data_IF_796665905831
#
_entry.id   IF_796665905831
#
_cell.length_a   1.000
_cell.length_b   1.000
_cell.length_c   1.000
_cell.angle_alpha   90.00
_cell.angle_beta   90.00
_cell.angle_gamma   90.00
#
_symmetry.space_group_name_H-M   'P 1'
#
loop_
_entity.id
_entity.type
_entity.pdbx_description
1 polymer ?
#
# COMPACT_ATOMS: atom_id res chain seq x y z
N UNK A 1 5.01 52.59 21.24
CA UNK A 1 3.42 52.29 20.86
C UNK A 1 2.70 52.43 22.48
N UNK A 2 1.14 52.71 22.32
CA UNK A 2 0.64 52.96 23.50
C UNK A 2 0.27 51.27 24.40
N UNK A 3 0.34 51.12 25.39
CA UNK A 3 0.47 49.74 26.13
C UNK A 3 -1.07 49.47 25.64
N UNK A 4 -2.30 50.47 25.68
CA UNK A 4 -3.24 50.41 25.85
C UNK A 4 -4.35 49.89 24.78
N UNK A 5 -3.56 50.39 23.45
CA UNK A 5 -3.88 50.02 21.81
C UNK A 5 -3.36 48.25 21.50
N UNK A 6 -2.40 47.82 22.34
CA UNK A 6 -1.61 46.63 22.17
C UNK A 6 -2.67 45.60 22.92
N UNK A 7 -3.10 45.97 24.10
CA UNK A 7 -4.08 45.23 24.55
C UNK A 7 -5.90 44.86 24.53
N UNK A 8 -6.08 46.10 23.52
CA UNK A 8 -7.30 46.14 22.97
C UNK A 8 -7.63 45.52 21.59
N UNK A 9 -6.09 45.65 21.13
CA UNK A 9 -5.77 44.51 19.78
C UNK A 9 -6.14 43.29 20.13
N UNK A 10 -5.51 42.67 21.19
CA UNK A 10 -5.02 40.99 21.77
C UNK A 10 -6.42 40.65 22.30
N UNK A 11 -7.39 41.40 22.69
CA UNK A 11 -8.75 41.54 23.54
C UNK A 11 -9.77 41.01 22.01
N UNK A 12 -9.38 41.65 20.58
CA UNK A 12 -10.58 41.37 20.10
C UNK A 12 -10.22 40.42 19.18
N UNK A 13 -8.75 40.20 19.37
CA UNK A 13 -8.32 38.60 18.15
C UNK A 13 -8.39 36.94 19.13
N UNK A 14 -8.74 37.41 20.27
CA UNK A 14 -9.15 36.39 21.25
C UNK A 14 -10.71 36.38 20.96
N UNK A 15 -11.59 37.51 21.05
CA UNK A 15 -12.67 37.05 20.43
C UNK A 15 -12.73 36.20 19.58
N UNK A 16 -12.24 37.16 18.63
CA UNK A 16 -12.54 36.62 16.84
C UNK A 16 -11.90 34.91 16.63
N UNK A 17 -11.17 34.63 17.29
CA UNK A 17 -10.88 32.94 17.42
C UNK A 17 -11.82 32.29 18.26
N UNK A 18 -12.35 33.03 19.32
CA UNK A 18 -13.50 32.13 20.02
C UNK A 18 -14.48 32.51 19.56
N UNK A 19 -15.19 33.31 18.41
CA UNK A 19 -16.06 33.21 17.10
C UNK A 19 -15.94 31.89 16.29
N UNK A 20 -14.39 31.75 15.65
CA UNK A 20 -14.27 31.70 15.02
C UNK A 20 -14.25 29.57 15.20
N UNK A 21 -14.19 29.12 16.53
CA UNK A 21 -14.00 27.77 17.12
C UNK A 21 -15.71 27.60 17.26
N UNK A 22 -16.86 28.07 18.13
CA UNK A 22 -17.77 28.09 17.76
C UNK A 22 -18.84 27.76 16.66
N UNK A 23 -17.90 28.33 15.15
CA UNK A 23 -18.47 28.46 13.77
C UNK A 23 -17.95 26.63 13.17
N UNK A 24 -16.79 26.53 13.50
CA UNK A 24 -16.03 25.04 13.43
C UNK A 24 -16.54 23.95 14.26
N UNK A 25 -17.23 24.22 15.48
CA UNK A 25 -18.09 22.83 15.97
C UNK A 25 -19.42 23.28 15.87
N UNK A 26 -20.01 24.00 15.43
CA UNK A 26 -21.04 24.02 14.97
C UNK A 26 -21.39 23.34 13.39
N UNK A 27 -20.49 23.73 12.73
CA UNK A 27 -19.90 22.96 11.13
C UNK A 27 -19.50 21.27 11.52
N UNK A 28 -19.22 20.88 12.45
CA UNK A 28 -18.99 19.32 12.99
C UNK A 28 -20.31 18.81 13.62
N UNK A 29 -20.99 19.63 14.08
CA UNK A 29 -22.10 18.72 15.10
C UNK A 29 -23.17 18.89 13.57
N UNK A 30 -23.26 19.93 12.66
CA UNK A 30 -23.95 19.57 11.20
C UNK A 30 -23.84 18.69 10.48
N UNK A 31 -22.58 18.51 9.96
CA UNK A 31 -21.93 16.95 9.20
C UNK A 31 -22.40 16.03 10.13
N UNK A 32 -21.88 15.79 11.21
CA UNK A 32 -22.10 14.24 12.07
C UNK A 32 -23.79 14.00 12.07
N UNK A 33 -24.62 15.18 12.22
CA UNK A 33 -26.14 14.87 11.93
C UNK A 33 -25.94 14.88 10.50
N UNK A 34 -26.02 14.98 9.72
CA UNK A 34 -26.03 14.74 8.12
C UNK A 34 -25.43 13.57 7.98
N UNK A 35 -23.98 12.81 7.94
CA UNK A 35 -23.77 11.67 8.53
C UNK A 35 -24.76 10.45 9.39
N UNK A 36 -25.60 11.30 10.18
CA UNK A 36 -26.10 9.95 10.60
C UNK A 36 -27.40 9.99 9.92
N UNK A 37 -27.66 10.37 9.18
CA UNK A 37 -29.39 10.96 8.10
C UNK A 37 -28.97 10.01 7.62
N UNK A 38 -27.08 10.30 6.40
CA UNK A 38 -27.23 9.17 5.60
C UNK A 38 -26.95 7.63 5.75
N UNK A 39 -26.97 7.56 7.03
CA UNK A 39 -26.08 6.16 7.54
C UNK A 39 -27.69 5.43 7.99
N UNK A 40 -28.65 6.16 8.42
CA UNK A 40 -30.02 5.42 8.35
C UNK A 40 -30.80 5.15 6.40
N UNK A 41 -29.90 4.17 6.27
CA UNK A 41 -30.67 3.58 4.71
C UNK A 41 -31.89 3.15 5.85
N UNK A 42 -32.92 3.47 6.05
CA UNK A 42 -34.30 2.58 5.78
C UNK A 42 -34.06 1.17 4.96
N UNK A 43 -33.30 0.01 5.52
CA UNK A 43 -33.11 -1.15 5.14
C UNK A 43 -34.97 -1.87 6.02
N UNK A 44 -36.16 -1.26 5.84
CA UNK A 44 -36.88 -1.72 6.24
C UNK A 44 -37.75 -1.66 5.29
N UNK A 45 -37.52 -1.38 3.96
CA UNK A 45 -38.94 -2.51 2.98
C UNK A 45 -39.10 -3.51 3.68
N UNK A 46 -40.52 -4.19 3.66
CA UNK A 46 -41.17 -4.93 3.94
C UNK A 46 -40.43 -6.22 2.67
N UNK A 47 -39.48 -6.79 3.12
CA UNK A 47 -40.11 -8.12 2.14
C UNK A 47 -40.79 -8.70 1.91
N UNK A 48 -41.58 -8.55 0.95
CA UNK A 48 -42.70 -8.77 0.05
C UNK A 48 -42.46 -10.34 0.20
N UNK A 49 -43.20 -11.17 1.01
CA UNK A 49 -42.73 -12.80 1.23
C UNK A 49 -41.80 -13.28 -0.07
N UNK A 50 -40.66 -13.42 0.20
CA UNK A 50 -39.97 -14.30 -0.38
C UNK A 50 -40.55 -15.64 -0.65
N UNK A 51 -40.83 -16.39 -1.95
CA UNK A 51 -41.42 -17.49 -2.22
C UNK A 51 -41.15 -18.71 -1.09
N UNK A 52 -41.71 -18.70 0.50
CA UNK A 52 -41.41 -19.92 1.07
C UNK A 52 -40.25 -20.84 0.56
N UNK A 53 -39.19 -20.33 0.81
CA UNK A 53 -38.07 -21.81 0.01
C UNK A 53 -38.63 -22.82 0.92
N UNK A 54 -39.43 -23.76 0.04
CA UNK A 54 -39.92 -25.30 0.40
C UNK A 54 -38.74 -25.59 1.36
N UNK A 55 -38.62 -26.01 2.23
CA UNK A 55 -37.89 -26.65 3.71
C UNK A 55 -36.88 -27.29 2.09
N UNK A 56 -35.51 -27.16 2.35
CA UNK A 56 -34.33 -27.72 1.58
C UNK A 56 -35.04 -29.36 2.08
N UNK A 57 -35.24 -29.71 1.38
CA UNK A 57 -35.57 -31.39 1.94
C UNK A 57 -34.11 -31.95 2.70
N UNK A 58 -34.64 -32.05 3.63
CA UNK A 58 -33.52 -32.83 4.83
C UNK A 58 -32.51 -33.60 4.00
N UNK A 59 -31.80 -33.33 3.39
CA UNK A 59 -30.51 -33.77 2.22
C UNK A 59 -29.63 -33.86 3.26
N UNK A 60 -29.89 -35.16 3.92
CA UNK A 60 -28.78 -36.07 4.79
C UNK A 60 -27.40 -35.98 3.83
N UNK A 61 -26.49 -35.01 3.65
CA UNK A 61 -25.43 -34.63 3.15
C UNK A 61 -24.60 -35.12 3.89
N UNK A 62 -24.77 -37.17 3.40
CA UNK A 62 -23.58 -38.43 3.74
C UNK A 62 -22.08 -37.38 3.35
N UNK A 63 -21.76 -36.90 4.54
CA UNK A 63 -20.03 -36.51 3.97
C UNK A 63 -19.81 -37.86 3.81
N UNK A 64 -19.20 -37.33 2.00
CA UNK A 64 -18.79 -39.15 1.54
C UNK A 64 -17.61 -39.64 2.47
N UNK A 65 -17.51 -40.38 3.03
CA UNK A 65 -16.84 -40.95 3.96
C UNK A 65 -15.12 -41.69 3.45
N UNK A 66 -15.24 -41.21 1.79
CA UNK A 66 -14.09 -41.30 0.94
C UNK A 66 -12.96 -39.86 1.51
N UNK A 67 -13.53 -38.95 2.35
CA UNK A 67 -12.71 -37.57 2.56
C UNK A 67 -11.84 -38.38 4.00
N UNK A 68 -10.89 -38.65 3.08
CA UNK A 68 -9.51 -39.12 4.38
C UNK A 68 -9.50 -38.56 5.44
N UNK A 69 -10.12 -38.98 6.66
CA UNK A 69 -9.72 -38.44 7.99
C UNK A 69 -8.59 -38.25 8.39
N UNK A 70 -7.41 -38.67 7.58
CA UNK A 70 -6.28 -38.57 7.84
C UNK A 70 -5.62 -37.17 7.16
N UNK A 71 -4.91 -36.13 7.93
CA UNK A 71 -4.44 -34.87 7.26
C UNK A 71 -5.72 -34.08 7.16
N UNK A 72 -7.21 -33.99 7.77
CA UNK A 72 -8.05 -33.16 7.74
C UNK A 72 -7.88 -32.15 8.98
N UNK A 73 -7.57 -30.69 8.90
CA UNK A 73 -7.56 -29.91 10.09
C UNK A 73 -8.75 -28.84 10.07
N UNK A 74 -8.75 -28.57 11.05
CA UNK A 74 -9.88 -27.01 11.44
C UNK A 74 -9.27 -26.47 12.45
N UNK A 75 -9.85 -25.31 12.10
CA UNK A 75 -8.91 -24.16 12.92
C UNK A 75 -10.11 -23.02 13.23
N UNK A 76 -10.58 -22.81 14.61
CA UNK A 76 -11.57 -21.98 14.86
C UNK A 76 -12.51 -22.43 15.91
N UNK A 77 -13.63 -22.35 16.35
CA UNK A 77 -14.29 -20.27 15.56
C UNK A 77 -13.58 -19.61 16.36
N UNK A 78 -13.80 -18.54 15.11
CA UNK A 78 -12.80 -17.16 15.07
C UNK A 78 -13.99 -16.11 14.60
N UNK A 79 -14.00 -14.78 15.38
CA UNK A 79 -14.68 -14.30 14.89
C UNK A 79 -14.78 -13.19 13.43
N UNK A 80 -13.22 -13.72 13.14
CA UNK A 80 -12.58 -13.13 12.05
C UNK A 80 -11.37 -13.74 11.22
N UNK A 81 -11.75 -14.35 10.06
CA UNK A 81 -10.78 -15.05 9.59
C UNK A 81 -10.13 -14.62 7.95
N UNK A 82 -9.00 -14.42 7.76
CA UNK A 82 -8.61 -13.96 6.84
C UNK A 82 -7.13 -14.79 6.06
N UNK A 83 -7.93 -15.90 5.13
CA UNK A 83 -7.33 -16.97 4.78
C UNK A 83 -5.91 -16.44 3.41
N UNK A 84 -4.35 -15.92 3.79
CA UNK A 84 -4.03 -15.33 3.24
C UNK A 84 -2.77 -15.99 1.96
N UNK A 85 -2.34 -17.58 2.66
CA UNK A 85 -1.82 -18.78 1.46
C UNK A 85 -1.58 -19.81 1.59
N UNK A 86 -1.55 -20.86 1.30
CA UNK A 86 -1.73 -21.80 1.00
C UNK A 86 -0.73 -22.18 -0.29
N UNK A 87 0.30 -23.39 0.35
CA UNK A 87 1.26 -24.05 -0.48
C UNK A 87 1.15 -25.47 -0.07
N UNK A 88 1.99 -26.33 -0.48
CA UNK A 88 2.57 -27.91 -0.24
C UNK A 88 2.82 -27.87 0.96
N UNK A 89 3.33 -27.26 1.66
CA UNK A 89 4.18 -27.14 2.68
C UNK A 89 3.75 -26.07 3.65
N UNK A 90 2.98 -25.44 3.40
CA UNK A 90 2.98 -23.67 3.69
C UNK A 90 1.15 -23.43 4.03
N UNK A 91 0.67 -23.39 5.16
CA UNK A 91 -0.50 -22.30 5.41
C UNK A 91 -0.32 -21.03 6.12
N UNK A 92 -0.96 -20.12 5.66
CA UNK A 92 -0.92 -19.14 6.22
C UNK A 92 -2.12 -18.02 6.32
N UNK A 93 -2.66 -17.64 7.90
CA UNK A 93 -3.88 -16.99 7.77
C UNK A 93 -3.92 -16.29 9.06
N UNK A 94 -4.43 -14.79 9.00
CA UNK A 94 -4.95 -14.01 10.02
C UNK A 94 -6.14 -14.47 10.86
N UNK A 95 -6.39 -14.21 11.58
CA UNK A 95 -7.92 -14.71 12.64
C UNK A 95 -7.43 -13.78 13.80
N UNK A 96 -9.01 -12.91 14.24
CA UNK A 96 -9.44 -11.93 15.64
C UNK A 96 -9.91 -13.18 16.31
N UNK A 97 -9.45 -12.95 17.71
CA UNK A 97 -9.87 -13.46 18.51
C UNK A 97 -10.42 -12.12 20.21
N UNK A 98 -10.81 -12.11 20.83
CA UNK A 98 -11.35 -11.07 21.36
C UNK A 98 -11.00 -9.46 21.20
N UNK A 99 -10.68 -9.07 20.08
CA UNK A 99 -10.75 -7.91 19.61
C UNK A 99 -9.22 -7.69 19.39
N UNK A 100 -8.28 -8.89 19.31
CA UNK A 100 -6.72 -8.82 18.81
C UNK A 100 -6.54 -9.45 17.83
N UNK A 101 -5.79 -9.44 16.84
CA UNK A 101 -5.28 -10.31 15.80
C UNK A 101 -3.86 -10.92 15.95
N UNK A 102 -3.95 -12.06 15.17
CA UNK A 102 -2.97 -13.35 15.39
C UNK A 102 -2.70 -13.75 13.88
N UNK A 103 -1.45 -13.37 13.53
CA UNK A 103 -1.31 -14.76 12.01
C UNK A 103 -0.46 -16.22 12.65
N UNK A 104 -1.28 -17.10 12.32
CA UNK A 104 -0.86 -18.53 12.35
C UNK A 104 -0.22 -18.95 10.79
N UNK A 105 0.98 -19.25 11.16
CA UNK A 105 1.82 -19.60 9.92
C UNK A 105 2.60 -21.14 10.38
N UNK A 106 2.30 -22.29 9.63
CA UNK A 106 2.23 -23.70 9.74
C UNK A 106 2.38 -24.15 11.57
N UNK A 107 1.10 -23.54 12.17
CA UNK A 107 1.09 -23.81 13.83
C UNK A 107 1.76 -22.99 14.67
N UNK A 108 2.20 -22.12 13.98
CA UNK A 108 3.20 -20.68 14.98
C UNK A 108 2.47 -19.74 14.76
N UNK A 109 1.77 -19.43 16.32
CA UNK A 109 0.80 -18.30 16.35
C UNK A 109 1.80 -17.28 16.64
N UNK A 110 1.67 -16.12 15.76
CA UNK A 110 2.05 -14.53 16.35
C UNK A 110 1.12 -13.67 16.59
N UNK A 111 1.02 -13.22 18.00
CA UNK A 111 0.69 -12.02 18.26
C UNK A 111 0.49 -11.97 19.88
N UNK A 112 -0.44 -11.40 20.22
CA UNK A 112 -1.91 -10.73 20.16
C UNK A 112 -1.46 -9.54 19.74
N UNK A 113 -1.89 -8.47 18.44
CA UNK A 113 -1.49 -7.33 18.09
C UNK A 113 -3.01 -6.56 17.96
N UNK A 114 -2.95 -5.03 17.60
CA UNK A 114 -4.00 -4.03 17.29
C UNK A 114 -4.65 -4.72 16.20
N UNK A 115 -4.02 -4.98 15.07
CA UNK A 115 -3.87 -4.89 13.65
C UNK A 115 -3.06 -5.57 13.15
N UNK A 116 -3.63 -6.51 12.25
CA UNK A 116 -2.34 -7.40 11.60
C UNK A 116 -2.68 -7.04 9.85
N UNK A 117 -1.93 -7.35 9.26
CA UNK A 117 -2.64 -7.12 7.83
C UNK A 117 -1.23 -7.57 6.63
N UNK A 118 -1.36 -7.84 5.66
CA UNK A 118 -0.30 -7.96 4.11
C UNK A 118 0.78 -9.49 4.49
N UNK A 119 -0.28 -9.97 5.11
CA UNK A 119 0.56 -11.31 5.59
C UNK A 119 0.71 -12.38 4.13
N UNK A 120 1.90 -12.46 3.91
CA UNK A 120 2.75 -12.94 2.35
C UNK A 120 3.84 -14.26 2.59
N UNK A 121 3.81 -14.44 1.93
CA UNK A 121 5.12 -15.87 1.87
C UNK A 121 5.46 -15.88 0.40
N UNK A 122 6.89 -16.12 0.77
CA UNK A 122 7.82 -16.28 -0.51
C UNK A 122 8.73 -17.85 -0.31
N UNK A 123 8.73 -18.86 -0.99
CA UNK A 123 9.27 -19.69 -0.83
C UNK A 123 8.87 -20.04 0.77
N UNK A 124 10.12 -20.59 1.22
CA UNK A 124 10.10 -21.14 3.15
C UNK A 124 10.02 -19.12 4.25
N UNK A 125 10.19 -18.06 3.10
CA UNK A 125 10.17 -17.07 4.08
C UNK A 125 8.21 -16.28 3.92
N UNK A 126 8.24 -15.84 5.23
CA UNK A 126 6.66 -14.99 5.11
C UNK A 126 7.71 -13.42 5.96
N UNK A 127 6.17 -13.06 5.66
CA UNK A 127 6.00 -11.44 6.84
C UNK A 127 4.67 -10.93 6.64
N UNK A 128 4.58 -9.87 7.46
CA UNK A 128 3.25 -9.44 7.52
C UNK A 128 3.44 -8.24 8.24
N UNK A 129 2.77 -7.04 8.64
CA UNK A 129 2.80 -5.77 9.46
C UNK A 129 2.01 -5.82 10.27
N UNK A 130 2.16 -5.85 11.50
CA UNK A 130 1.29 -5.33 12.34
C UNK A 130 1.45 -4.06 13.37
N UNK A 131 0.69 -3.66 14.39
CA UNK A 131 -0.04 -2.60 14.70
C UNK A 131 0.19 -2.69 16.23
N UNK A 132 0.81 -1.28 16.75
CA UNK A 132 0.70 -1.65 18.55
C UNK A 132 0.91 -0.12 18.67
N UNK A 133 -0.86 0.19 19.09
CA UNK A 133 -0.84 2.03 19.26
C UNK A 133 -0.90 2.69 17.91
N UNK A 134 0.03 3.45 17.71
CA UNK A 134 0.00 4.39 16.50
C UNK A 134 1.06 3.87 15.59
N UNK A 135 2.11 2.99 15.97
CA UNK A 135 3.12 2.32 15.21
C UNK A 135 2.90 1.23 14.62
N UNK A 136 3.71 0.95 13.13
CA UNK A 136 3.57 -0.23 12.31
C UNK A 136 5.36 -0.71 12.72
N UNK A 137 4.81 -2.26 12.71
CA UNK A 137 6.21 -2.94 12.48
C UNK A 137 6.13 -3.96 11.72
N UNK A 138 7.37 -4.63 10.98
CA UNK A 138 7.36 -5.22 10.11
C UNK A 138 7.88 -6.36 10.39
N UNK A 139 7.29 -7.23 10.55
CA UNK A 139 8.25 -9.20 10.64
C UNK A 139 8.45 -10.01 9.60
N UNK A 140 9.81 -10.19 9.30
CA UNK A 140 10.15 -10.91 8.43
C UNK A 140 10.63 -12.19 9.28
N UNK A 141 9.82 -13.39 8.80
CA UNK A 141 9.97 -14.15 9.51
C UNK A 141 10.92 -14.01 10.89
N UNK A 142 11.31 -14.88 11.55
CA UNK A 142 12.14 -14.25 13.18
C UNK A 142 12.48 -12.92 13.52
N UNK A 143 12.73 -12.17 12.34
CA UNK A 143 13.08 -10.44 12.57
C UNK A 143 11.68 -9.27 12.54
N UNK A 144 12.10 -8.79 14.00
CA UNK A 144 11.07 -7.56 13.68
C UNK A 144 11.88 -6.26 13.23
N UNK A 145 11.18 -5.61 12.31
CA UNK A 145 11.54 -3.77 12.34
C UNK A 145 10.65 -3.15 12.73
N UNK A 146 10.82 -1.77 13.39
CA UNK A 146 10.24 -1.11 13.49
C UNK A 146 10.65 -0.19 15.02
N UNK A 147 9.80 -0.02 15.84
CA UNK A 147 8.77 1.14 15.51
C UNK A 147 8.92 2.08 14.52
N UNK A 148 7.97 2.34 13.22
CA UNK A 148 7.84 3.28 12.26
C UNK A 148 6.75 4.16 12.32
N UNK A 149 6.50 5.28 11.86
CA UNK A 149 5.01 5.83 11.18
C UNK A 149 4.46 5.34 10.39
N UNK A 150 4.86 4.71 9.13
CA UNK A 150 4.90 4.34 8.58
C UNK A 150 5.70 3.57 7.76
N UNK A 151 4.84 2.72 6.90
CA UNK A 151 5.95 1.27 6.40
C UNK A 151 5.11 0.42 4.77
N UNK A 152 5.95 -0.03 4.04
CA UNK A 152 5.65 -1.06 2.68
C UNK A 152 6.52 -1.84 3.08
N UNK A 153 6.25 -2.61 2.84
CA UNK A 153 6.79 -4.18 1.90
C UNK A 153 6.91 -4.41 0.65
N UNK A 154 7.28 -4.04 -0.15
CA UNK A 154 7.74 -4.39 -2.07
C UNK A 154 8.36 -5.70 -2.43
N UNK A 155 8.93 -5.97 -1.41
CA UNK A 155 10.11 -7.39 -1.52
C UNK A 155 9.80 -8.32 -1.06
N UNK A 156 9.89 -9.44 -0.94
CA UNK A 156 9.74 -10.78 -0.04
C UNK A 156 10.39 -12.01 -1.56
N UNK A 157 11.49 -12.36 -1.25
CA UNK A 157 12.53 -13.59 -2.07
C UNK A 157 12.30 -14.85 -1.50
N UNK A 158 12.34 -16.24 -1.89
CA UNK A 158 12.28 -17.07 -1.64
C UNK A 158 14.13 -17.43 -0.98
N UNK A 159 14.78 -16.61 -1.36
CA UNK A 159 16.47 -16.52 -0.89
C UNK A 159 16.64 -15.29 0.00
N UNK A 160 15.42 -15.61 1.12
CA UNK A 160 15.74 -14.02 1.54
C UNK A 160 15.64 -12.80 1.62
N UNK A 161 15.95 -12.42 0.16
CA UNK A 161 15.81 -10.68 -0.11
C UNK A 161 14.74 -10.50 0.36
N UNK A 162 14.90 -8.84 0.78
CA UNK A 162 13.81 -8.42 0.77
C UNK A 162 13.71 -6.67 1.03
N UNK A 163 12.73 -6.47 0.75
CA UNK A 163 12.84 -4.63 0.37
C UNK A 163 11.64 -4.05 0.74
N UNK A 164 12.03 -3.09 1.84
CA UNK A 164 10.76 -2.04 2.43
C UNK A 164 10.66 -0.65 2.06
N UNK A 165 10.03 -0.06 2.70
CA UNK A 165 10.38 1.65 2.46
C UNK A 165 9.89 1.69 4.07
N UNK A 166 10.14 2.76 4.94
CA UNK A 166 9.82 3.11 6.36
C UNK A 166 9.87 4.43 6.61
N UNK A 167 8.85 4.98 7.42
CA UNK A 167 9.21 6.80 7.73
C UNK A 167 9.02 6.55 9.34
N UNK A 168 10.45 7.26 9.38
CA UNK A 168 11.08 8.11 10.73
C UNK A 168 11.38 9.55 10.57
N UNK A 169 10.72 10.13 11.99
CA UNK A 169 11.40 11.37 12.20
C UNK A 169 10.53 12.48 10.81
N UNK A 170 9.66 12.05 10.05
CA UNK A 170 8.89 12.68 8.92
C UNK A 170 9.85 12.52 7.34
N UNK A 171 10.95 11.49 7.36
CA UNK A 171 11.64 11.63 6.48
C UNK A 171 11.46 9.62 5.87
N UNK A 172 11.45 9.86 4.85
CA UNK A 172 11.28 8.14 4.08
C UNK A 172 12.79 7.45 3.93
N UNK A 173 12.67 6.23 4.06
CA UNK A 173 13.82 5.58 4.21
C UNK A 173 13.77 4.08 3.51
N UNK A 174 14.61 3.48 2.84
CA UNK A 174 14.44 2.28 1.91
C UNK A 174 15.64 1.68 2.32
N UNK A 175 15.14 0.29 3.18
CA UNK A 175 16.05 -0.89 3.71
C UNK A 175 16.12 -1.91 2.49
N UNK A 176 16.74 -2.32 2.48
CA UNK A 176 17.15 -3.50 1.47
C UNK A 176 18.56 -4.57 1.36
N UNK A 177 18.33 -5.70 1.51
CA UNK A 177 19.13 -6.60 2.25
C UNK A 177 20.35 -6.15 3.48
N UNK A 178 19.94 -5.45 3.97
CA UNK A 178 20.64 -5.08 5.16
C UNK A 178 21.10 -3.68 5.11
N UNK A 179 21.33 -2.92 3.65
CA UNK A 179 21.22 -1.59 4.19
C UNK A 179 20.24 -0.37 4.07
N UNK A 180 20.51 1.05 4.53
CA UNK A 180 19.84 2.05 4.29
C UNK A 180 19.66 3.08 3.62
N UNK A 181 18.89 3.51 2.84
CA UNK A 181 19.01 3.99 2.19
C UNK A 181 18.45 5.10 2.43
N UNK A 182 18.47 6.84 2.32
CA UNK A 182 17.79 7.81 2.98
C UNK A 182 18.60 8.42 3.71
N UNK A 183 18.12 9.85 4.42
CA UNK A 183 16.95 10.23 4.42
C UNK A 183 16.18 10.87 3.24
N UNK A 184 15.23 10.53 2.99
CA UNK A 184 14.54 11.06 1.80
C UNK A 184 12.89 11.98 1.91
N UNK A 185 12.92 12.99 1.35
CA UNK A 185 11.77 13.91 1.29
C UNK A 185 10.27 12.38 1.23
N UNK A 186 10.39 12.06 0.29
CA UNK A 186 9.41 10.99 -0.48
C UNK A 186 9.90 10.10 -1.00
N UNK A 187 9.64 8.93 -0.74
CA UNK A 187 9.50 7.37 -1.66
C UNK A 187 8.36 7.38 -3.16
N UNK A 188 9.02 6.66 -4.24
CA UNK A 188 8.39 6.37 -5.03
C UNK A 188 7.85 4.58 -5.40
N UNK A 189 7.89 4.68 -6.63
CA UNK A 189 7.47 3.34 -6.82
C UNK A 189 9.23 2.73 -6.89
N UNK A 190 9.01 1.29 -6.48
CA UNK A 190 10.31 0.71 -6.20
C UNK A 190 9.85 -0.90 -6.64
N UNK A 191 11.16 -1.39 -7.95
CA UNK A 191 10.81 -2.55 -8.01
C UNK A 191 12.14 -3.28 -8.28
N UNK A 192 11.99 -4.45 -8.22
CA UNK A 192 13.34 -5.26 -7.78
C UNK A 192 13.63 -5.15 -9.67
N UNK A 193 15.36 -5.30 -9.50
CA UNK A 193 16.13 -5.47 -10.76
C UNK A 193 17.56 -6.25 -10.54
N UNK A 194 17.55 -6.85 -10.96
CA UNK A 194 18.69 -7.94 -11.05
C UNK A 194 19.29 -8.79 -9.95
N UNK A 195 19.98 -7.68 -9.19
CA UNK A 195 20.59 -8.54 -7.94
C UNK A 195 19.88 -7.40 -6.93
N UNK A 196 19.18 -6.62 -7.66
CA UNK A 196 19.62 -4.99 -6.64
C UNK A 196 17.54 -4.37 -6.87
N UNK A 197 17.31 -3.29 -6.32
CA UNK A 197 16.39 -2.84 -6.80
C UNK A 197 16.92 -1.64 -7.58
N UNK A 198 15.69 -0.65 -8.23
CA UNK A 198 15.46 0.56 -8.75
C UNK A 198 13.56 1.14 -8.23
N UNK A 199 14.34 2.43 -7.34
CA UNK A 199 13.50 3.20 -6.95
C UNK A 199 13.26 4.52 -7.50
N UNK A 200 12.45 5.11 -7.12
CA UNK A 200 12.44 6.52 -7.23
C UNK A 200 12.29 7.22 -5.50
N UNK A 201 12.80 8.57 -5.73
CA UNK A 201 13.12 9.41 -4.27
C UNK A 201 13.04 10.56 -4.47
N UNK A 202 12.79 11.46 -3.34
CA UNK A 202 12.41 12.70 -3.39
C UNK A 202 13.78 13.51 -2.55
N UNK A 203 14.25 14.13 -2.98
CA UNK A 203 15.58 14.66 -2.26
C UNK A 203 15.36 16.33 -2.54
N UNK A 204 15.14 17.55 -1.87
CA UNK A 204 15.44 19.46 -2.02
C UNK A 204 14.45 19.27 -3.15
N UNK A 205 13.07 18.60 -3.22
CA UNK A 205 12.15 19.21 -3.88
C UNK A 205 12.10 18.61 -5.50
N UNK A 206 13.31 17.93 -5.77
CA UNK A 206 13.05 17.24 -7.21
C UNK A 206 13.14 15.80 -7.16
N UNK A 207 12.69 15.25 -7.75
CA UNK A 207 12.46 13.56 -7.66
C UNK A 207 13.56 13.10 -8.74
N UNK A 208 14.22 11.84 -8.41
CA UNK A 208 15.27 11.17 -8.50
C UNK A 208 15.00 9.35 -8.44
N UNK A 209 15.37 8.70 -9.27
CA UNK A 209 15.77 7.64 -9.98
C UNK A 209 16.73 6.69 -9.51
N UNK A 210 17.20 6.31 -8.49
CA UNK A 210 18.25 5.21 -7.90
C UNK A 210 18.51 3.83 -8.41
N UNK A 211 19.30 3.79 -9.42
CA UNK A 211 19.33 2.61 -10.02
C UNK A 211 21.07 2.21 -10.10
N UNK A 212 21.91 0.91 -9.81
CA UNK A 212 23.00 0.23 -9.79
C UNK A 212 24.17 1.40 -8.55
N UNK A 213 23.60 1.79 -7.86
CA UNK A 213 23.82 2.59 -6.47
C UNK A 213 23.87 4.03 -7.33
N UNK A 214 23.62 4.47 -8.75
CA UNK A 214 23.87 5.61 -9.33
C UNK A 214 22.42 6.44 -8.94
N UNK A 215 22.35 7.33 -9.05
CA UNK A 215 20.94 8.55 -9.25
C UNK A 215 21.14 9.27 -10.68
N UNK A 216 19.80 8.85 -10.65
CA UNK A 216 19.38 10.01 -12.57
C UNK A 216 18.51 11.19 -11.70
N UNK A 217 19.00 12.26 -12.56
CA UNK A 217 17.79 13.50 -12.15
C UNK A 217 19.00 14.54 -12.02
N UNK A 218 17.95 15.45 -11.53
CA UNK A 218 17.06 16.16 -10.85
C UNK A 218 15.74 15.78 -11.83
N UNK A 219 14.48 15.77 -11.65
CA UNK A 219 13.55 15.61 -12.42
C UNK A 219 12.29 16.30 -11.40
N UNK A 220 11.29 16.58 -12.68
CA UNK A 220 10.00 17.13 -11.76
C UNK A 220 9.20 16.43 -10.95
N UNK A 221 8.72 15.05 -11.98
CA UNK A 221 8.19 13.75 -11.34
C UNK A 221 8.89 12.79 -12.04
N UNK A 222 8.38 11.69 -10.99
CA UNK A 222 8.76 10.84 -11.65
C UNK A 222 7.10 9.83 -11.63
N UNK A 223 6.07 9.09 -13.09
CA UNK A 223 4.81 9.05 -12.75
C UNK A 223 5.16 7.30 -12.98
N UNK A 224 5.84 6.35 -13.70
CA UNK A 224 6.07 5.17 -13.88
C UNK A 224 7.29 4.69 -13.55
N UNK A 225 8.05 3.56 -12.95
CA UNK A 225 9.07 2.74 -13.09
C UNK A 225 8.86 1.15 -12.77
N UNK A 226 9.45 0.34 -13.88
CA UNK A 226 8.93 -1.25 -13.68
C UNK A 226 10.34 -1.52 -14.79
N UNK A 227 10.30 -3.05 -14.03
CA UNK A 227 11.84 -3.78 -15.00
C UNK A 227 11.28 -4.91 -15.34
N UNK A 228 11.54 -5.89 -16.28
CA UNK A 228 11.12 -6.80 -16.99
C UNK A 228 12.57 -7.69 -16.71
N UNK A 229 12.86 -8.76 -16.18
CA UNK A 229 14.48 -9.50 -16.39
C UNK A 229 15.72 -8.57 -16.83
N UNK A 230 16.51 -7.94 -17.69
CA UNK A 230 17.76 -7.28 -17.44
C UNK A 230 16.66 -5.85 -18.03
N UNK A 231 15.87 -5.41 -18.00
CA UNK A 231 15.42 -4.26 -18.91
C UNK A 231 14.72 -3.49 -17.75
N UNK A 232 14.71 -2.33 -17.28
CA UNK A 232 14.23 -1.22 -16.51
C UNK A 232 13.36 -0.52 -17.50
N UNK A 233 12.65 0.63 -17.08
CA UNK A 233 11.99 1.75 -17.60
C UNK A 233 11.25 2.59 -17.28
N UNK A 234 11.28 3.74 -16.83
CA UNK A 234 10.78 4.88 -16.32
C UNK A 234 10.44 6.17 -17.24
N UNK A 235 8.80 6.73 -16.73
CA UNK A 235 8.41 7.98 -17.14
C UNK A 235 9.00 8.91 -16.13
N UNK A 236 9.24 10.14 -17.08
CA UNK A 236 9.74 11.44 -15.58
C UNK A 236 9.30 12.30 -16.53
N UNK A 237 9.39 13.61 -16.13
CA UNK A 237 8.87 14.76 -16.70
C UNK A 237 10.24 15.76 -16.31
N UNK A 238 10.51 17.06 -17.24
CA UNK A 238 11.47 17.95 -17.10
C UNK A 238 10.66 18.98 -17.99
N UNK A 239 10.25 20.30 -16.93
CA UNK A 239 9.65 21.22 -17.48
C UNK A 239 7.96 20.83 -17.71
N UNK A 240 7.84 20.93 -18.91
CA UNK A 240 6.62 20.43 -19.63
C UNK A 240 6.58 19.67 -20.40
N UNK A 241 7.49 18.72 -20.77
CA UNK A 241 7.94 17.76 -21.57
C UNK A 241 7.96 16.31 -20.54
N UNK A 242 7.50 15.55 -20.96
CA UNK A 242 7.45 13.89 -20.93
C UNK A 242 8.47 13.29 -21.43
N UNK A 243 9.27 12.08 -20.55
CA UNK A 243 9.94 11.34 -21.66
C UNK A 243 9.71 9.86 -20.46
N UNK A 244 10.29 8.74 -22.00
CA UNK A 244 10.16 7.61 -21.28
C UNK A 244 11.92 7.13 -21.47
N UNK A 245 12.92 6.79 -20.14
CA UNK A 245 13.59 5.61 -20.28
C UNK A 245 13.53 4.55 -20.01
N UNK A 246 14.08 3.50 -21.09
CA UNK A 246 14.15 2.62 -21.70
C UNK A 246 15.53 2.21 -21.64
N UNK A 247 16.29 1.67 -20.34
CA UNK A 247 17.48 1.36 -19.96
C UNK A 247 18.83 2.70 -20.10
N UNK A 248 19.04 2.71 -21.68
CA UNK A 248 20.21 3.71 -21.86
C UNK A 248 19.62 4.56 -22.75
N UNK A 249 18.62 4.21 -23.56
CA UNK A 249 18.02 4.91 -24.73
C UNK A 249 16.51 5.78 -23.94
N UNK A 250 16.63 7.04 -24.45
CA UNK A 250 15.19 8.07 -23.87
C UNK A 250 14.42 8.19 -25.13
N UNK A 251 13.25 8.34 -25.19
CA UNK A 251 12.20 8.86 -26.17
C UNK A 251 11.30 9.85 -25.45
N UNK A 252 10.65 10.98 -26.17
CA UNK A 252 10.80 12.16 -26.14
C UNK A 252 11.15 13.04 -27.02
N UNK A 253 11.05 14.55 -26.04
CA UNK A 253 10.25 15.02 -25.62
C UNK A 253 8.47 14.67 -26.32
N UNK A 254 7.90 14.91 -25.00
CA UNK A 254 6.06 14.18 -25.48
C UNK A 254 5.48 15.38 -24.42
N UNK A 255 4.47 15.73 -24.39
CA UNK A 255 3.30 16.06 -23.88
C UNK A 255 3.13 15.65 -22.80
N UNK A 256 2.08 14.46 -22.87
CA UNK A 256 2.15 13.58 -21.80
C UNK A 256 2.17 11.93 -22.01
N UNK A 257 2.71 11.01 -21.52
CA UNK A 257 3.35 9.48 -21.51
C UNK A 257 2.33 9.25 -20.46
N UNK A 258 1.51 7.78 -20.99
CA UNK A 258 0.99 6.86 -20.04
C UNK A 258 1.03 5.66 -20.37
N UNK A 259 0.35 4.50 -19.26
CA UNK A 259 0.25 3.09 -20.26
C UNK A 259 1.65 2.82 -20.80
N UNK A 260 2.80 2.79 -20.04
CA UNK A 260 3.80 2.13 -19.82
C UNK A 260 3.73 0.51 -20.23
N UNK A 261 4.58 -0.16 -20.40
CA UNK A 261 4.92 -1.66 -20.28
C UNK A 261 5.69 -1.68 -21.05
N UNK A 262 6.22 -2.91 -20.29
CA UNK A 262 8.16 -3.51 -20.50
C UNK A 262 7.57 -5.14 -20.24
N UNK A 263 8.52 -5.74 -21.17
CA UNK A 263 8.86 -7.11 -21.20
C UNK A 263 10.23 -7.96 -21.72
N UNK A 264 11.04 -8.36 -21.14
CA UNK A 264 12.25 -8.61 -21.78
C UNK A 264 12.91 -8.47 -23.07
N UNK A 265 11.40 -8.56 -24.16
CA UNK A 265 12.40 -8.34 -25.58
C UNK A 265 11.01 -7.66 -25.97
N UNK A 266 10.08 -6.64 -25.06
CA UNK A 266 9.21 -5.77 -26.01
C UNK A 266 9.00 -4.90 -24.81
N UNK A 267 8.56 -3.23 -25.69
CA UNK A 267 7.99 -2.52 -24.73
C UNK A 267 6.72 -1.89 -25.35
N UNK A 268 5.81 -1.18 -25.10
CA UNK A 268 5.28 -0.12 -25.48
C UNK A 268 4.76 1.06 -24.14
N UNK A 269 4.44 2.26 -24.77
CA UNK A 269 3.49 3.41 -24.10
C UNK A 269 2.54 4.05 -25.38
N UNK A 270 1.59 4.69 -24.62
CA UNK A 270 0.70 5.77 -25.35
C UNK A 270 1.34 6.92 -24.86
N UNK A 271 2.00 7.89 -25.47
CA UNK A 271 2.42 9.10 -26.01
C UNK A 271 0.84 10.46 -26.21
N UNK A 272 0.43 11.27 -25.85
CA UNK A 272 -0.26 12.06 -25.84
C UNK A 272 0.86 14.03 -26.57
N UNK A 273 0.38 13.83 -27.90
CA UNK A 273 0.82 15.21 -28.19
C UNK A 273 -0.05 16.14 -29.33
N UNK A 274 0.00 17.98 -28.61
CA UNK A 274 -1.67 18.24 -29.35
C UNK A 274 -2.87 17.82 -29.02
N UNK A 275 -3.39 16.74 -27.60
CA UNK A 275 -4.61 16.23 -27.72
C UNK A 275 -4.84 14.87 -28.97
N UNK A 276 -3.94 14.61 -29.42
CA UNK A 276 -3.80 12.75 -30.31
C UNK A 276 -2.87 12.40 -29.47
N UNK A 277 -3.45 11.12 -29.62
CA UNK A 277 -2.64 9.84 -28.73
C UNK A 277 -2.24 8.91 -30.01
N UNK A 278 -1.16 8.46 -29.25
CA UNK A 278 0.55 7.56 -30.20
C UNK A 278 0.27 6.70 -29.45
N UNK A 279 -0.03 5.24 -29.83
CA UNK A 279 1.00 4.18 -29.75
C UNK A 279 2.15 4.11 -30.28
N UNK A 280 3.15 3.93 -28.82
CA UNK A 280 4.96 3.29 -29.19
C UNK A 280 4.82 2.18 -29.00
N UNK A 281 5.19 1.21 -29.96
CA UNK A 281 5.47 0.09 -29.73
C UNK A 281 7.23 -0.61 -30.15
N UNK A 282 7.88 -1.49 -29.22
CA UNK A 282 9.14 -1.96 -30.48
C UNK A 282 8.86 -3.23 -29.71
N UNK A 283 8.78 -4.29 -30.94
CA UNK A 283 8.67 -5.44 -31.15
C UNK A 283 10.01 -6.58 -31.44
N UNK A 284 10.44 -7.14 -30.80
CA UNK A 284 11.47 -8.02 -31.31
C UNK A 284 11.31 -8.99 -31.93
N UNK A 285 11.66 -8.79 -33.73
CA UNK A 285 11.44 -10.03 -34.47
C UNK A 285 11.66 -11.77 -33.85
#
# INVERSE_FOLDING_TARGET
>A
MNKLTERRTLLILCILLSFALIIALVQIISLRNKIKDAVFIDTEEPIDSAPLYNEVPDVDLKIDPSVPEKGFRSFGPFAYLDFSFFSQDTIGFVYSDNGRFYANINDNIFGPYDRLDSLRSSGNNFSFRYYEGDKVYLRINNEIFGPYQDLRLFHLGSDASFGFEYQKNNNWYVRMNGKIHGPYEETGRISFFMNDFIFAYKLNGSWYVKIDGNSKGPYDTIDALMTSGQKFAYVYQVGENWYVRINQDIYGPYGRISLLRLTDDNFGFIREDNGEYYLETYLSE
#
